data_IF_316318882429
#
_entry.id   IF_316318882429
#
_cell.length_a   1.000
_cell.length_b   1.000
_cell.length_c   1.000
_cell.angle_alpha   90.00
_cell.angle_beta   90.00
_cell.angle_gamma   90.00
#
_symmetry.space_group_name_H-M   'P 1'
#
loop_
_entity.id
_entity.type
_entity.pdbx_description
1 polymer ?
#
# COMPACT_ATOMS: atom_id res chain seq x y z
N UNK A 1 6.84 -6.07 4.32
CA UNK A 1 6.58 -7.18 3.46
C UNK A 1 7.26 -7.27 2.18
N UNK A 2 7.05 -8.18 2.08
CA UNK A 2 7.85 -8.87 0.74
C UNK A 2 7.28 -7.62 -0.30
N UNK A 3 6.32 -8.05 -0.63
CA UNK A 3 5.42 -7.97 -1.93
C UNK A 3 3.78 -7.40 -0.99
N UNK A 4 3.64 -6.30 -1.74
CA UNK A 4 2.45 -5.39 -1.23
C UNK A 4 1.56 -4.46 -2.90
N UNK A 5 0.45 -4.48 -2.17
CA UNK A 5 -0.27 -3.52 -2.98
C UNK A 5 -0.60 -1.80 -2.34
N UNK A 6 -0.69 -0.92 -3.18
CA UNK A 6 -1.20 0.17 -2.42
C UNK A 6 -2.67 0.36 -3.33
N UNK A 7 -3.59 0.55 -2.59
CA UNK A 7 -4.94 0.82 -2.45
C UNK A 7 -5.63 1.71 -2.23
N UNK A 8 -6.20 2.59 -2.87
CA UNK A 8 -7.09 3.37 -2.77
C UNK A 8 -8.80 3.29 -2.99
N UNK A 9 -9.77 3.93 -1.98
CA UNK A 9 -11.58 3.21 -2.25
C UNK A 9 -12.03 4.69 -1.42
N UNK A 10 -13.08 5.17 -2.26
CA UNK A 10 -13.95 6.28 -1.74
C UNK A 10 -15.11 5.95 -0.04
N UNK A 11 -15.08 4.53 -0.25
CA UNK A 11 -15.82 3.56 0.86
C UNK A 11 -15.39 3.43 1.78
N UNK A 12 -13.91 2.33 1.54
CA UNK A 12 -13.47 2.16 2.68
C UNK A 12 -14.07 0.18 2.82
N UNK A 13 -15.00 0.05 2.43
CA UNK A 13 -15.45 -1.63 2.98
C UNK A 13 -15.64 -1.38 1.59
N UNK A 14 -15.47 -1.51 0.40
CA UNK A 14 -16.09 -2.17 -0.64
C UNK A 14 -14.79 -1.13 -1.89
N UNK A 15 -14.83 -1.61 -3.14
CA UNK A 15 -14.34 -1.18 -4.31
C UNK A 15 -12.94 -0.76 -4.37
N UNK A 16 -12.09 -1.23 -3.96
CA UNK A 16 -10.97 -1.01 -3.87
C UNK A 16 -10.20 -1.43 -5.15
N UNK A 17 -9.20 -0.07 -5.44
CA UNK A 17 -8.36 -0.18 -6.87
C UNK A 17 -7.51 -0.24 -6.08
N UNK A 18 -6.86 -0.66 -7.22
CA UNK A 18 -4.89 -1.14 -7.02
C UNK A 18 -4.64 -0.20 -7.58
N UNK A 19 -3.54 1.11 -7.20
CA UNK A 19 -2.77 1.64 -7.69
C UNK A 19 -1.45 2.23 -7.73
N UNK A 20 -0.78 0.79 -7.11
CA UNK A 20 0.31 0.19 -7.22
C UNK A 20 0.60 -1.31 -6.83
N UNK A 21 1.39 -1.79 -7.83
CA UNK A 21 2.16 -3.36 -6.82
C UNK A 21 3.29 -3.38 -6.98
N UNK A 22 3.89 -3.34 -5.38
CA UNK A 22 5.36 -3.91 -5.54
C UNK A 22 5.48 -5.55 -4.75
N UNK A 23 7.15 -5.97 -5.73
CA UNK A 23 6.89 -7.06 -5.34
C UNK A 23 8.48 -7.18 -5.34
N UNK A 24 9.02 -8.30 -4.50
CA UNK A 24 10.47 -8.32 -4.11
C UNK A 24 11.09 -6.88 -3.28
N UNK A 25 9.69 -6.45 -2.19
CA UNK A 25 10.66 -5.45 -1.76
C UNK A 25 11.44 -6.02 -0.73
N UNK A 26 12.51 -5.16 -0.61
CA UNK A 26 14.35 -5.08 0.40
C UNK A 26 13.51 -4.54 1.91
N UNK A 27 12.22 -4.07 2.11
CA UNK A 27 12.48 -3.47 3.22
C UNK A 27 12.66 -1.82 3.31
N UNK A 28 12.81 -1.50 4.83
CA UNK A 28 13.50 0.00 4.50
C UNK A 28 11.87 0.74 4.22
N UNK A 29 12.58 2.25 4.02
CA UNK A 29 11.73 3.22 3.60
C UNK A 29 10.93 3.00 2.11
N UNK A 30 9.92 3.01 1.47
CA UNK A 30 9.33 3.13 0.19
C UNK A 30 8.64 4.42 -0.05
N UNK A 31 9.10 5.22 -1.13
CA UNK A 31 8.17 6.43 -1.76
C UNK A 31 7.62 6.18 -3.08
N UNK A 32 6.80 5.49 -3.60
CA UNK A 32 5.38 5.39 -4.52
C UNK A 32 4.27 6.49 -4.91
N UNK A 33 4.65 7.20 -6.31
CA UNK A 33 4.07 7.80 -6.86
C UNK A 33 3.29 7.17 -7.59
N UNK A 34 2.09 7.23 -8.23
CA UNK A 34 0.75 6.89 -8.98
C UNK A 34 0.09 7.64 -9.31
N UNK A 35 -0.77 7.72 -10.77
CA UNK A 35 -1.42 8.61 -10.66
C UNK A 35 -2.91 9.34 -10.07
N UNK A 36 -3.36 10.57 -9.82
CA UNK A 36 -4.23 11.18 -9.14
C UNK A 36 -5.38 10.44 -8.67
N UNK A 37 -6.02 9.71 -7.81
CA UNK A 37 -7.19 9.71 -7.75
C UNK A 37 -7.58 9.70 -6.50
N UNK A 38 -9.68 10.15 -6.91
CA UNK A 38 -10.28 10.16 -6.36
C UNK A 38 -10.20 8.85 -4.69
N UNK A 39 -10.34 9.71 -3.48
CA UNK A 39 -9.75 8.41 -2.36
C UNK A 39 -10.28 9.24 -1.21
N UNK A 40 -10.92 8.34 -0.34
CA UNK A 40 -10.91 9.08 1.00
C UNK A 40 -10.31 7.83 1.79
N UNK A 41 -9.78 6.68 1.81
CA UNK A 41 -9.41 5.41 2.08
C UNK A 41 -7.89 5.36 1.35
N UNK A 42 -7.06 4.87 2.32
CA UNK A 42 -5.46 3.78 1.39
C UNK A 42 -5.60 3.01 2.89
N UNK A 43 -4.92 1.87 1.63
CA UNK A 43 -5.01 0.22 2.35
C UNK A 43 -3.46 -0.31 1.22
N UNK A 44 -2.61 -1.02 2.82
CA UNK A 44 -1.63 -1.07 2.11
C UNK A 44 -1.73 -2.55 2.66
N UNK A 45 -1.98 -3.59 1.05
CA UNK A 45 -2.19 -4.78 1.59
C UNK A 45 -1.33 -5.47 0.71
N UNK A 46 -0.88 -6.31 1.99
CA UNK A 46 0.63 -7.19 1.84
C UNK A 46 0.20 -8.67 1.71
N UNK A 47 0.58 -9.19 0.23
CA UNK A 47 0.72 -10.31 -0.91
C UNK A 47 1.39 -11.67 -0.34
N UNK A 48 2.61 -10.73 -0.04
CA UNK A 48 4.05 -12.00 0.53
C UNK A 48 4.04 -11.11 1.67
N UNK A 49 4.50 -12.22 2.86
CA UNK A 49 5.39 -11.74 4.26
C UNK A 49 7.40 -11.77 3.32
N UNK A 50 8.25 -11.10 4.23
CA UNK A 50 9.44 -10.85 3.99
C UNK A 50 9.84 -11.98 4.97
N UNK A 51 9.53 -12.52 5.84
CA UNK A 51 9.69 -13.48 6.87
C UNK A 51 8.26 -14.53 7.53
N UNK A 52 8.99 -14.96 8.35
CA UNK A 52 7.75 -16.01 8.94
C UNK A 52 7.39 -14.69 9.82
N UNK A 53 7.18 -13.86 10.26
CA UNK A 53 6.60 -12.84 11.55
C UNK A 53 5.64 -11.78 10.51
N UNK A 54 4.77 -11.59 11.23
CA UNK A 54 3.51 -10.93 10.04
C UNK A 54 4.26 -9.75 9.06
N UNK A 55 3.46 -8.81 8.66
CA UNK A 55 3.64 -7.66 8.39
C UNK A 55 4.02 -6.68 9.51
N UNK A 56 4.66 -5.56 9.23
CA UNK A 56 4.93 -4.37 10.47
C UNK A 56 5.49 -2.85 9.41
N UNK A 57 4.97 -2.29 9.45
CA UNK A 57 4.62 -1.04 9.19
C UNK A 57 4.70 0.21 10.20
N UNK A 58 6.04 1.30 10.02
CA UNK A 58 6.37 1.94 11.21
C UNK A 58 6.32 3.10 11.40
N UNK A 59 5.75 3.76 10.16
CA UNK A 59 4.87 4.97 9.81
C UNK A 59 4.25 4.85 8.34
N UNK A 60 2.91 5.72 7.95
CA UNK A 60 2.75 5.74 6.84
C UNK A 60 2.36 7.15 6.60
N UNK A 61 2.67 7.47 5.35
CA UNK A 61 2.47 9.30 5.03
C UNK A 61 1.57 9.01 3.55
N UNK A 62 0.48 9.89 3.85
CA UNK A 62 -0.01 10.00 2.39
C UNK A 62 -0.30 11.37 1.57
N UNK A 63 -0.20 11.24 1.10
CA UNK A 63 0.75 13.32 0.20
C UNK A 63 -0.44 13.71 -0.72
N UNK A 64 -1.19 14.28 -1.16
CA UNK A 64 -1.95 14.90 -2.20
C UNK A 64 -2.62 16.26 -2.08
N UNK A 65 -3.24 16.75 -3.17
CA UNK A 65 -3.41 18.13 -3.31
C UNK A 65 -4.96 18.32 -4.15
#
# INVERSE_FOLDING_TARGET
>A
GRDYKIQVSTSGTSSWTDVKSITGGNGGTDDNAFTAANARYVRIYGTARATEWGYSLYEIGVYGG
#
